data_IF_053186912772
#
_entry.id   IF_053186912772
#
_cell.length_a   1.000
_cell.length_b   1.000
_cell.length_c   1.000
_cell.angle_alpha   90.00
_cell.angle_beta   90.00
_cell.angle_gamma   90.00
#
_symmetry.space_group_name_H-M   'P 1'
#
loop_
_entity.id
_entity.type
_entity.pdbx_description
1 polymer ?
#
# COMPACT_ATOMS: atom_id res chain seq x y z
N UNK A 1 28.07 -4.27 -5.63
CA UNK A 1 26.70 -4.72 -6.03
C UNK A 1 26.81 -5.06 -7.51
N UNK A 2 26.62 -6.18 -7.84
CA UNK A 2 26.22 -6.28 -9.15
C UNK A 2 24.92 -5.95 -9.77
N UNK A 3 25.22 -5.91 -11.03
CA UNK A 3 23.80 -4.90 -11.33
C UNK A 3 22.97 -6.33 -11.70
N UNK A 4 23.34 -7.44 -11.87
CA UNK A 4 22.16 -8.84 -12.14
C UNK A 4 21.56 -8.97 -10.67
N UNK A 5 21.75 -8.09 -9.40
CA UNK A 5 20.89 -8.25 -8.28
C UNK A 5 19.80 -7.61 -8.65
N UNK A 6 19.96 -6.04 -9.16
CA UNK A 6 18.81 -5.53 -9.55
C UNK A 6 18.08 -5.88 -10.45
N UNK A 7 18.40 -6.58 -11.57
CA UNK A 7 17.51 -7.23 -12.32
C UNK A 7 16.89 -8.45 -11.86
N UNK A 8 17.08 -9.30 -11.12
CA UNK A 8 16.55 -10.46 -10.22
C UNK A 8 15.96 -10.00 -9.48
N UNK A 9 15.93 -8.87 -8.68
CA UNK A 9 15.12 -8.37 -7.57
C UNK A 9 13.96 -7.41 -8.57
N UNK A 10 14.09 -6.81 -9.68
CA UNK A 10 12.74 -6.26 -10.77
C UNK A 10 12.12 -7.90 -11.00
N UNK A 11 12.50 -8.83 -11.16
CA UNK A 11 11.77 -9.88 -12.19
C UNK A 11 11.22 -10.93 -11.11
N UNK A 12 11.27 -10.91 -9.63
CA UNK A 12 10.75 -11.47 -8.89
C UNK A 12 9.84 -10.74 -8.31
N UNK A 13 10.16 -9.71 -8.33
CA UNK A 13 8.97 -8.84 -7.71
C UNK A 13 7.33 -9.00 -8.30
N UNK A 14 6.50 -9.84 -8.08
CA UNK A 14 4.95 -9.17 -8.40
C UNK A 14 4.19 -8.66 -7.70
N UNK A 15 2.98 -8.89 -8.26
CA UNK A 15 1.77 -8.16 -7.60
C UNK A 15 1.02 -9.03 -6.60
N UNK A 16 0.54 -9.23 -5.44
CA UNK A 16 0.21 -10.19 -4.67
C UNK A 16 -0.73 -10.09 -4.20
N UNK A 17 -2.32 -10.75 -4.51
CA UNK A 17 -3.06 -10.47 -3.61
C UNK A 17 -3.88 -11.00 -2.42
N UNK A 18 -3.30 -12.05 -2.67
CA UNK A 18 -3.59 -13.19 -1.36
C UNK A 18 -2.61 -13.05 -0.32
N UNK A 19 -2.74 -12.04 0.87
CA UNK A 19 -2.39 -11.46 1.75
C UNK A 19 -2.90 -11.40 2.85
N UNK A 20 -2.40 -12.02 3.95
CA UNK A 20 -2.32 -12.09 5.45
C UNK A 20 -1.81 -10.93 6.13
N UNK A 21 -2.65 -10.74 7.37
CA UNK A 21 -1.86 -9.98 8.78
C UNK A 21 -0.47 -10.32 9.13
N UNK A 22 0.19 -11.50 8.96
CA UNK A 22 1.46 -11.86 9.63
C UNK A 22 2.59 -11.17 8.41
N UNK A 23 2.81 -10.26 9.28
CA UNK A 23 4.48 -9.57 9.01
C UNK A 23 5.53 -10.74 9.42
N UNK A 24 6.19 -10.84 8.25
CA UNK A 24 8.02 -11.56 8.22
C UNK A 24 8.94 -10.70 9.00
N UNK A 25 8.41 -9.37 9.56
CA UNK A 25 9.32 -8.24 10.35
C UNK A 25 8.21 -7.55 10.94
N UNK A 26 8.67 -6.78 12.21
CA UNK A 26 8.16 -5.52 13.11
C UNK A 26 7.52 -4.60 12.12
N UNK A 27 6.21 -4.32 12.62
CA UNK A 27 5.83 -2.90 12.33
C UNK A 27 6.71 -1.92 12.30
N UNK A 28 7.34 -1.98 13.11
CA UNK A 28 9.00 -0.44 13.26
C UNK A 28 9.65 -1.27 11.73
N UNK A 29 9.95 -2.36 11.73
CA UNK A 29 11.10 -2.44 10.70
C UNK A 29 10.70 -2.38 9.67
N UNK A 30 9.53 -2.94 9.10
CA UNK A 30 8.99 -2.60 7.65
C UNK A 30 8.28 -1.35 7.59
N UNK A 31 8.35 -0.12 8.54
CA UNK A 31 7.57 1.31 8.18
C UNK A 31 9.24 1.51 7.60
N UNK A 32 10.24 1.24 8.36
CA UNK A 32 11.67 1.89 8.16
C UNK A 32 11.67 1.62 6.68
N UNK A 33 12.14 0.20 6.39
CA UNK A 33 11.97 -0.30 4.79
C UNK A 33 11.48 0.90 3.73
N UNK A 34 10.25 0.79 4.28
CA UNK A 34 9.07 1.84 3.58
C UNK A 34 9.54 3.32 2.97
N UNK A 35 10.45 3.83 4.84
CA UNK A 35 10.91 4.80 4.71
C UNK A 35 12.41 5.18 3.84
N UNK A 36 12.91 4.50 3.80
CA UNK A 36 14.36 3.93 3.21
C UNK A 36 13.99 4.10 1.93
N UNK A 37 13.13 3.47 1.13
CA UNK A 37 12.97 3.21 0.01
C UNK A 37 12.62 4.53 -0.81
N UNK A 38 11.22 5.43 0.12
CA UNK A 38 11.02 6.54 -0.44
C UNK A 38 12.14 7.89 -0.40
N UNK A 39 13.06 7.46 1.06
CA UNK A 39 14.07 8.83 1.09
C UNK A 39 14.76 8.66 -0.29
N UNK A 40 15.08 7.52 -0.70
CA UNK A 40 15.86 7.17 -1.46
C UNK A 40 15.52 6.85 -2.70
N UNK A 41 14.70 7.35 -3.30
CA UNK A 41 13.96 6.97 -4.56
C UNK A 41 14.56 8.55 -5.14
N UNK A 42 14.54 9.22 -6.52
CA UNK A 42 15.11 10.19 -6.85
C UNK A 42 14.08 10.95 -7.19
N UNK A 43 13.65 12.31 -7.37
CA UNK A 43 12.74 12.97 -7.81
C UNK A 43 13.26 14.36 -8.03
N UNK A 44 11.90 14.93 -9.65
CA UNK A 44 12.94 15.83 -10.12
C UNK A 44 13.23 17.22 -9.28
N UNK A 45 14.37 17.59 -9.45
CA UNK A 45 14.51 18.44 -8.62
C UNK A 45 14.95 18.38 -7.31
N UNK A 46 15.31 17.13 -6.90
CA UNK A 46 15.11 16.87 -6.05
C UNK A 46 14.16 17.09 -4.61
N UNK A 47 12.73 17.39 -5.54
CA UNK A 47 11.42 17.67 -4.65
C UNK A 47 11.00 17.60 -3.40
N UNK A 48 11.42 16.47 -3.58
CA UNK A 48 10.45 14.82 -2.79
C UNK A 48 9.47 15.37 -2.11
N UNK A 49 8.29 15.92 -3.35
CA UNK A 49 6.84 15.79 -3.27
C UNK A 49 5.98 14.73 -2.63
N UNK A 50 6.79 13.05 -2.65
CA UNK A 50 6.26 12.27 -2.43
C UNK A 50 5.97 12.56 -0.83
N UNK A 51 4.32 11.70 -0.29
CA UNK A 51 4.45 11.82 1.19
C UNK A 51 3.55 10.05 1.31
N UNK A 52 4.31 9.49 2.06
CA UNK A 52 3.36 8.31 2.59
C UNK A 52 2.96 8.36 3.92
N UNK A 53 2.35 7.96 3.60
CA UNK A 53 1.16 6.85 5.54
C UNK A 53 1.65 5.52 5.41
N UNK A 54 1.89 5.23 6.39
CA UNK A 54 1.90 3.46 6.56
C UNK A 54 0.95 2.92 7.56
N UNK A 55 -0.25 2.25 7.74
CA UNK A 55 -1.06 2.03 8.31
C UNK A 55 -1.14 0.40 8.42
N UNK A 56 -1.78 0.13 9.77
CA UNK A 56 -1.03 -1.15 9.92
C UNK A 56 -2.79 -1.21 10.98
N UNK A 57 -2.28 -2.80 11.31
CA UNK A 57 -4.18 -3.38 12.10
C UNK A 57 -5.01 -2.46 12.12
N UNK A 58 -5.52 -1.64 13.20
CA UNK A 58 -7.09 -0.78 13.22
C UNK A 58 -6.93 0.14 12.22
N UNK A 59 -5.65 0.97 12.15
CA UNK A 59 -5.73 1.82 10.59
C UNK A 59 -6.00 1.66 9.83
N UNK A 60 -4.96 0.38 9.00
CA UNK A 60 -5.26 -0.43 8.26
C UNK A 60 -6.73 -0.83 7.86
N UNK A 61 -7.08 -1.28 8.88
CA UNK A 61 -8.47 -1.95 9.04
C UNK A 61 -9.64 -0.99 8.28
N UNK A 62 -9.65 0.28 9.06
CA UNK A 62 -10.50 1.04 9.55
C UNK A 62 -10.14 2.07 7.46
N UNK A 63 -9.24 2.29 7.10
CA UNK A 63 -9.02 2.32 5.90
C UNK A 63 -9.68 1.72 4.86
N UNK A 64 -9.95 0.57 4.90
CA UNK A 64 -10.71 -0.28 3.66
C UNK A 64 -11.97 -0.24 4.06
N UNK A 65 -12.16 0.11 5.60
CA UNK A 65 -14.06 0.56 6.01
C UNK A 65 -14.69 1.55 5.43
N UNK A 66 -13.74 2.43 5.24
CA UNK A 66 -13.95 4.11 4.12
C UNK A 66 -14.29 3.73 2.82
N UNK A 67 -13.12 2.97 2.55
CA UNK A 67 -12.94 2.61 0.66
C UNK A 67 -14.70 1.95 0.80
N UNK A 68 -14.98 0.87 1.29
CA UNK A 68 -16.46 0.28 1.08
C UNK A 68 -17.85 1.00 1.40
N UNK A 69 -17.53 2.17 2.45
CA UNK A 69 -18.77 2.91 2.52
C UNK A 69 -18.92 3.73 1.33
N UNK A 70 -17.94 4.49 1.07
CA UNK A 70 -18.03 5.50 -0.11
C UNK A 70 -18.23 4.92 -1.74
N UNK A 71 -17.56 3.27 -1.76
CA UNK A 71 -18.28 2.76 -2.51
C UNK A 71 -19.89 2.54 -3.20
N UNK A 72 -19.86 1.69 -1.92
CA UNK A 72 -21.30 1.82 -1.52
C UNK A 72 -22.52 2.63 -1.98
N UNK A 73 -21.80 3.58 -1.61
CA UNK A 73 -23.38 4.95 -1.75
C UNK A 73 -22.70 5.07 -3.54
N UNK A 74 -22.32 4.92 -4.05
CA UNK A 74 -22.11 4.85 -5.92
C UNK A 74 -22.05 3.29 -6.53
N UNK A 75 -22.30 2.41 -5.96
CA UNK A 75 -22.03 0.74 -6.62
C UNK A 75 -23.52 0.66 -6.26
N UNK A 76 -24.41 0.17 -7.36
CA UNK A 76 -25.64 -0.55 -6.92
C UNK A 76 -25.59 -1.74 -6.26
N UNK A 77 -26.50 -2.08 -5.29
CA UNK A 77 -26.77 -2.94 -4.29
C UNK A 77 -26.30 -4.29 -4.65
N UNK A 78 -26.83 -4.49 -5.87
CA UNK A 78 -27.04 -5.95 -6.82
C UNK A 78 -25.78 -6.40 -7.37
N UNK A 79 -24.87 -5.45 -7.51
CA UNK A 79 -23.92 -5.32 -7.94
C UNK A 79 -22.57 -5.35 -7.25
N UNK A 80 -22.51 -5.24 -5.81
CA UNK A 80 -21.58 -4.95 -4.86
C UNK A 80 -20.92 -6.23 -4.43
N UNK A 81 -21.28 -7.64 -4.60
CA UNK A 81 -20.65 -8.41 -3.80
C UNK A 81 -18.92 -8.75 -4.28
N UNK A 82 -18.51 -8.44 -5.91
CA UNK A 82 -17.28 -8.57 -6.20
C UNK A 82 -16.73 -7.66 -5.83
N UNK A 83 -16.87 -6.09 -5.88
CA UNK A 83 -16.31 -5.33 -5.16
C UNK A 83 -16.17 -5.33 -3.52
N UNK A 84 -16.79 -6.06 -3.07
CA UNK A 84 -16.60 -6.37 -1.11
C UNK A 84 -15.55 -7.27 -1.24
N UNK A 85 -15.97 -8.57 -1.71
CA UNK A 85 -14.52 -9.62 -1.97
C UNK A 85 -13.23 -8.72 -2.63
N UNK A 86 -13.29 -7.99 -3.15
CA UNK A 86 -11.77 -7.83 -3.02
C UNK A 86 -11.55 -6.81 -2.04
N UNK A 87 -12.48 -5.76 -1.85
CA UNK A 87 -12.18 -4.91 -0.66
C UNK A 87 -11.45 -5.96 0.62
N UNK A 88 -12.33 -7.08 1.10
CA UNK A 88 -12.43 -8.22 2.30
C UNK A 88 -10.80 -8.93 1.88
N UNK A 89 -9.90 -8.57 0.45
CA UNK A 89 -8.97 -9.30 0.39
C UNK A 89 -7.98 -8.47 0.79
N UNK A 90 -8.16 -6.92 0.51
CA UNK A 90 -7.32 -5.77 0.98
C UNK A 90 -7.16 -5.71 2.62
N UNK A 91 -8.34 -5.85 2.55
CA UNK A 91 -8.53 -5.70 4.85
C UNK A 91 -7.68 -6.48 5.44
N UNK A 92 -7.94 -8.31 4.54
CA UNK A 92 -6.98 -9.02 5.17
C UNK A 92 -5.38 -9.15 5.27
N UNK A 93 -4.94 -8.14 4.23
CA UNK A 93 -3.86 -7.52 4.44
C UNK A 93 -2.83 -7.33 5.98
N UNK A 94 -2.09 -7.36 6.43
CA UNK A 94 -1.32 -6.32 7.31
C UNK A 94 -1.21 -5.27 7.76
N UNK A 95 -1.36 -4.60 6.10
CA UNK A 95 -1.20 -2.95 6.59
C UNK A 95 -1.48 -2.64 4.57
N UNK A 96 -1.49 -1.27 5.16
CA UNK A 96 -1.84 -0.47 3.55
C UNK A 96 -0.51 0.53 3.69
N UNK A 97 0.21 1.13 2.44
CA UNK A 97 0.40 1.75 2.36
C UNK A 97 0.12 3.02 1.57
N UNK A 98 -0.40 4.19 2.01
CA UNK A 98 -0.51 5.15 1.28
C UNK A 98 0.09 6.29 0.74
N UNK A 99 -0.03 6.98 -0.95
CA UNK A 99 1.09 7.79 -1.24
C UNK A 99 -0.19 8.65 -1.84
N UNK A 100 0.75 9.78 -1.23
CA UNK A 100 0.09 11.07 -1.16
C UNK A 100 1.65 11.93 -1.87
N UNK A 101 0.53 12.93 -2.59
CA UNK A 101 1.78 14.16 -3.37
C UNK A 101 1.78 15.21 -2.82
N UNK A 102 2.91 16.02 -2.20
CA UNK A 102 2.33 17.60 -1.67
C UNK A 102 1.76 18.71 -3.46
N UNK A 103 0.73 19.32 -2.99
CA UNK A 103 -0.06 19.87 -4.19
C UNK A 103 0.93 21.12 -3.63
N UNK A 104 1.70 21.82 -4.32
CA UNK A 104 2.45 22.70 -4.52
C UNK A 104 1.33 23.77 -4.73
N UNK A 105 1.57 24.79 -4.27
CA UNK A 105 0.74 26.31 -4.65
C UNK A 105 1.60 26.86 -5.72
#
# INVERSE_FOLDING_TARGET
MSYRILQQAAETRRSVYTLNKQLPLSVAETAQIVGHAVKHTPSAFNSQSTRVVVLFGAEHEKLWQFAENALRAIVPADRFEPTAQKLAMFKAAAGTVLFLKTKTL
#
